data_IF_397554043547
#
_entry.id   IF_397554043547
#
_cell.length_a   1.000
_cell.length_b   1.000
_cell.length_c   1.000
_cell.angle_alpha   90.00
_cell.angle_beta   90.00
_cell.angle_gamma   90.00
#
_symmetry.space_group_name_H-M   'P 1'
#
loop_
_entity.id
_entity.type
_entity.pdbx_description
1 polymer ?
#
# COMPACT_ATOMS: atom_id res chain seq x y z
N UNK A 1 -2.43 -29.39 -26.65
CA UNK A 1 -2.09 -27.73 -25.33
C UNK A 1 -1.57 -26.93 -25.90
N UNK A 2 -1.61 -26.16 -27.05
CA UNK A 2 -2.39 -24.91 -27.23
C UNK A 2 -2.41 -23.45 -25.93
N UNK A 3 -1.09 -23.12 -26.18
CA UNK A 3 -1.23 -21.60 -25.90
C UNK A 3 -0.54 -21.21 -27.41
N UNK A 4 -1.54 -20.87 -27.98
CA UNK A 4 -0.77 -20.26 -29.40
C UNK A 4 -0.53 -19.16 -29.66
N UNK A 5 0.84 -19.02 -30.55
CA UNK A 5 1.13 -17.92 -30.76
C UNK A 5 0.33 -16.11 -30.34
N UNK A 6 0.52 -15.78 -29.32
CA UNK A 6 -0.10 -14.15 -29.49
C UNK A 6 1.05 -13.96 -30.05
N UNK A 7 0.39 -13.59 -31.30
CA UNK A 7 0.92 -12.62 -32.58
C UNK A 7 1.00 -11.22 -32.51
N UNK A 8 2.05 -10.68 -32.28
CA UNK A 8 2.46 -9.15 -31.80
C UNK A 8 1.04 -8.63 -31.96
N UNK A 9 1.53 -7.88 -30.67
CA UNK A 9 0.07 -6.81 -30.18
C UNK A 9 0.67 -5.31 -30.81
N UNK A 10 0.25 -5.59 -32.07
CA UNK A 10 0.87 -4.21 -32.41
C UNK A 10 0.13 -2.77 -31.93
N UNK A 11 -0.23 -2.64 -31.43
CA UNK A 11 -0.67 -1.41 -30.56
C UNK A 11 0.36 -0.38 -30.97
N UNK A 12 1.51 -0.49 -31.50
CA UNK A 12 2.69 0.39 -31.20
C UNK A 12 2.52 1.07 -32.72
N UNK A 13 1.94 0.39 -33.85
CA UNK A 13 2.16 0.80 -34.93
C UNK A 13 1.03 1.65 -35.36
N UNK A 14 -0.09 1.45 -34.89
CA UNK A 14 -1.44 2.47 -35.27
C UNK A 14 -0.95 4.07 -34.15
N UNK A 15 -0.14 4.24 -33.76
CA UNK A 15 0.31 5.62 -32.39
C UNK A 15 1.09 5.85 -33.10
N UNK A 16 1.93 5.97 -34.01
CA UNK A 16 2.79 6.64 -34.73
C UNK A 16 2.30 8.23 -34.27
N UNK A 17 1.43 8.76 -34.21
CA UNK A 17 0.83 10.15 -33.98
C UNK A 17 0.95 10.32 -32.64
N UNK A 18 0.58 9.47 -31.81
CA UNK A 18 0.45 9.33 -30.43
C UNK A 18 1.27 8.84 -28.89
N UNK A 19 2.16 8.46 -29.70
CA UNK A 19 3.08 7.21 -28.95
C UNK A 19 3.75 7.98 -27.65
N UNK A 20 3.68 9.29 -27.27
CA UNK A 20 4.13 9.65 -26.16
C UNK A 20 3.02 9.83 -25.38
N UNK A 21 2.20 9.87 -25.45
CA UNK A 21 0.41 9.89 -24.31
C UNK A 21 0.49 8.87 -24.19
N UNK A 22 0.62 7.98 -24.89
CA UNK A 22 0.45 6.10 -24.38
C UNK A 22 1.60 5.82 -23.32
N UNK A 23 2.80 5.99 -23.62
CA UNK A 23 3.75 6.01 -22.72
C UNK A 23 3.64 6.67 -21.39
N UNK A 24 3.23 7.79 -21.23
CA UNK A 24 3.00 8.37 -20.27
C UNK A 24 1.97 7.80 -19.38
N UNK A 25 0.75 7.28 -19.88
CA UNK A 25 -0.39 7.24 -19.37
C UNK A 25 -0.04 5.45 -18.69
N UNK A 26 0.82 4.68 -19.82
CA UNK A 26 1.66 3.35 -19.03
C UNK A 26 2.48 3.29 -17.70
N UNK A 27 3.25 4.88 -17.61
CA UNK A 27 4.28 5.34 -16.57
C UNK A 27 3.28 5.63 -15.73
N UNK A 28 1.74 6.17 -15.60
CA UNK A 28 1.20 6.47 -14.95
C UNK A 28 0.35 5.48 -13.99
N UNK A 29 0.14 4.62 -14.93
CA UNK A 29 -0.16 3.11 -14.07
C UNK A 29 0.51 2.59 -13.29
N UNK A 30 1.84 2.38 -13.96
CA UNK A 30 3.02 1.85 -13.08
C UNK A 30 3.32 2.12 -12.01
N UNK A 31 2.86 3.90 -11.90
CA UNK A 31 3.30 4.36 -10.60
C UNK A 31 2.06 4.62 -9.73
N UNK A 32 0.97 3.85 -10.26
CA UNK A 32 0.07 3.93 -9.33
C UNK A 32 0.38 2.86 -8.53
N UNK A 33 0.27 2.78 -7.50
CA UNK A 33 0.66 2.10 -6.11
C UNK A 33 -0.62 1.60 -5.82
N UNK A 34 -1.13 0.48 -6.34
CA UNK A 34 -2.68 -0.35 -5.64
C UNK A 34 -1.97 -0.78 -3.93
N UNK A 35 -1.90 0.25 -3.44
CA UNK A 35 -1.47 0.15 -1.86
C UNK A 35 -2.84 0.63 -1.15
N UNK A 36 -3.82 -0.70 -0.91
CA UNK A 36 -4.49 -0.51 -0.11
C UNK A 36 -4.04 -0.30 1.46
N UNK A 37 -3.91 0.83 1.95
CA UNK A 37 -3.31 1.26 3.01
C UNK A 37 -4.17 1.23 4.45
N UNK A 38 -4.03 -0.32 4.86
CA UNK A 38 -4.94 0.37 6.22
C UNK A 38 -3.85 0.76 7.17
N UNK A 39 -4.89 1.02 8.07
CA UNK A 39 -4.35 2.09 8.67
C UNK A 39 -5.44 1.42 10.31
N UNK A 40 -3.89 1.28 11.03
CA UNK A 40 -4.76 0.03 12.24
C UNK A 40 -3.82 0.52 13.67
N UNK A 41 -4.92 0.80 14.71
CA UNK A 41 -4.08 1.84 15.62
C UNK A 41 -4.26 0.43 17.39
N UNK A 42 -2.81 0.48 17.64
CA UNK A 42 -2.97 0.18 18.48
C UNK A 42 -2.46 0.69 19.85
N UNK A 43 -2.62 0.28 21.15
CA UNK A 43 -3.13 1.39 22.12
C UNK A 43 -2.68 0.45 23.11
N UNK A 44 -1.84 1.11 24.16
CA UNK A 44 -1.16 0.23 25.76
C UNK A 44 -2.18 0.84 26.71
N UNK A 45 -2.85 -0.33 27.21
CA UNK A 45 -3.67 0.05 28.80
C UNK A 45 -2.90 -0.35 30.13
N UNK A 46 -2.70 0.67 30.69
CA UNK A 46 -2.14 -0.20 31.89
C UNK A 46 -3.39 -0.13 32.85
N UNK A 47 -2.73 -0.97 34.15
CA UNK A 47 -3.83 -1.36 35.43
C UNK A 47 -4.23 0.14 35.68
N UNK A 48 -5.24 -0.04 35.72
CA UNK A 48 -6.11 1.28 36.86
C UNK A 48 -6.84 2.38 35.94
N UNK A 49 -6.44 2.59 34.37
CA UNK A 49 -6.93 3.56 33.45
C UNK A 49 -7.61 2.96 33.13
N UNK A 50 -8.75 4.04 32.52
CA UNK A 50 -10.19 4.10 32.25
C UNK A 50 -10.29 4.77 31.72
N UNK A 51 -9.66 6.24 31.87
CA UNK A 51 -9.83 7.40 31.22
C UNK A 51 -8.90 7.40 29.77
N UNK A 52 -9.73 8.31 28.88
CA UNK A 52 -9.12 7.97 27.47
C UNK A 52 -7.70 9.39 27.67
N UNK A 53 -7.41 10.50 28.45
CA UNK A 53 -6.61 11.29 28.79
C UNK A 53 -4.91 10.40 29.05
N UNK A 54 -5.72 9.74 30.56
CA UNK A 54 -4.11 8.68 31.21
C UNK A 54 -4.03 7.67 30.35
N UNK A 55 -4.63 6.95 29.17
CA UNK A 55 -4.48 5.68 28.39
C UNK A 55 -3.08 6.49 27.44
N UNK A 56 -4.05 7.84 26.49
CA UNK A 56 -3.08 8.46 25.85
C UNK A 56 -1.85 8.98 25.80
N UNK A 57 -1.74 9.25 27.42
CA UNK A 57 -0.16 9.92 28.05
C UNK A 57 0.66 8.65 28.33
N UNK A 58 0.33 7.47 28.27
CA UNK A 58 1.35 6.91 27.95
C UNK A 58 2.57 6.92 27.57
N UNK A 59 3.67 7.11 28.22
CA UNK A 59 5.39 6.78 27.14
C UNK A 59 5.81 5.74 26.93
N UNK A 60 5.73 4.88 27.79
CA UNK A 60 5.73 3.80 27.57
C UNK A 60 4.84 2.44 27.83
N UNK A 61 4.72 1.32 27.46
CA UNK A 61 4.17 0.15 27.61
C UNK A 61 4.74 -0.72 28.48
N UNK A 62 4.24 -2.18 28.49
CA UNK A 62 4.48 -3.39 29.57
C UNK A 62 6.15 -3.86 29.35
N UNK A 63 6.93 -4.88 29.44
CA UNK A 63 7.34 -5.21 28.41
C UNK A 63 7.27 -6.43 27.99
N UNK A 64 6.03 -7.21 27.72
CA UNK A 64 5.66 -7.95 26.59
C UNK A 64 4.87 -7.17 26.19
N UNK A 65 4.29 -5.99 26.19
CA UNK A 65 3.95 -5.09 25.17
C UNK A 65 4.55 -4.62 24.41
N UNK A 66 5.98 -4.16 24.90
CA UNK A 66 6.88 -3.20 23.78
C UNK A 66 8.08 -4.71 23.36
N UNK A 67 8.15 -5.87 23.51
CA UNK A 67 8.17 -7.32 22.90
C UNK A 67 7.19 -7.76 21.68
N UNK A 68 6.09 -7.41 22.11
CA UNK A 68 4.82 -7.54 20.53
C UNK A 68 5.17 -6.57 19.48
N UNK A 69 5.60 -5.39 20.26
CA UNK A 69 5.91 -4.22 18.91
C UNK A 69 7.31 -4.35 17.74
N UNK A 70 8.09 -4.83 18.53
CA UNK A 70 9.35 -5.24 17.66
C UNK A 70 9.58 -6.41 16.94
#
# INVERSE_FOLDING_TARGET
MMFENRQNIDLLNTTKHNCDQLLRELKNLDSLNCRETHKIAVIYVGYGQEDKPSIFSNTHGSPPYEEFLT
#
